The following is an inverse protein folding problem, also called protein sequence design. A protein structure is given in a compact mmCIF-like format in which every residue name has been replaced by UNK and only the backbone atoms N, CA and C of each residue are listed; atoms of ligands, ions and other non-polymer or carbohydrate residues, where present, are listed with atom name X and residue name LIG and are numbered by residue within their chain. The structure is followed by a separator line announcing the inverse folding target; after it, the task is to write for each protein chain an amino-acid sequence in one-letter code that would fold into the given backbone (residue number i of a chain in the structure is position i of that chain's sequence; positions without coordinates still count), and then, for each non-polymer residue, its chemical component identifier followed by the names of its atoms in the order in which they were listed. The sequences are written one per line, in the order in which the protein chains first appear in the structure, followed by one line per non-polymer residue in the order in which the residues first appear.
data_IF_232385731445
#
_entry.id   IF_232385731445
#
_cell.length_a   1.000
_cell.length_b   1.000
_cell.length_c   1.000
_cell.angle_alpha   90.00
_cell.angle_beta   90.00
_cell.angle_gamma   90.00
#
_symmetry.space_group_name_H-M   'P 1'
#
loop_
_entity.id
_entity.type
_entity.pdbx_description
1 polymer ?
#
# COMPACT_ATOMS: atom_id res chain seq x y z
N UNK A 1 53.33 3.23 -50.59
CA UNK A 1 51.65 3.68 -50.34
C UNK A 1 51.08 2.97 -48.95
N UNK A 2 51.31 4.08 -47.79
CA UNK A 2 50.66 3.06 -46.70
C UNK A 2 49.25 3.30 -46.65
N UNK A 3 48.37 2.77 -46.20
CA UNK A 3 46.89 2.91 -45.97
C UNK A 3 46.50 3.50 -44.71
N UNK A 4 46.30 4.67 -43.82
CA UNK A 4 46.22 5.05 -42.53
C UNK A 4 44.46 4.37 -42.33
N UNK A 5 44.05 3.39 -41.60
CA UNK A 5 43.05 3.24 -40.88
C UNK A 5 42.48 4.15 -39.75
N UNK A 6 41.67 5.29 -40.60
CA UNK A 6 40.91 5.84 -39.03
C UNK A 6 39.76 5.11 -38.53
N UNK A 7 39.74 4.52 -37.04
CA UNK A 7 38.89 4.56 -36.51
C UNK A 7 38.42 5.10 -35.83
N UNK A 8 36.99 5.64 -36.02
CA UNK A 8 36.02 5.90 -35.34
C UNK A 8 35.23 5.21 -34.45
N UNK A 9 35.88 6.19 -33.18
CA UNK A 9 35.13 5.49 -31.65
C UNK A 9 34.03 6.05 -31.66
N UNK A 10 32.94 5.59 -32.05
CA UNK A 10 31.52 6.34 -31.44
C UNK A 10 31.10 5.77 -30.17
N UNK A 11 31.46 7.07 -28.93
CA UNK A 11 31.17 6.46 -27.95
C UNK A 11 29.51 7.17 -28.15
N UNK A 12 28.55 5.77 -27.86
CA UNK A 12 27.64 6.40 -27.67
C UNK A 12 27.14 6.75 -25.74
N UNK A 13 27.05 8.14 -25.95
CA UNK A 13 26.40 8.62 -24.64
C UNK A 13 24.90 8.12 -24.44
N UNK A 14 24.49 6.97 -23.59
CA UNK A 14 23.44 6.85 -23.01
C UNK A 14 23.18 7.51 -21.99
N UNK A 15 22.59 8.38 -22.16
CA UNK A 15 21.43 9.81 -20.89
C UNK A 15 20.52 8.88 -20.87
N UNK A 16 20.71 8.52 -19.28
CA UNK A 16 19.40 7.86 -18.72
C UNK A 16 18.92 9.44 -18.18
N UNK A 17 17.74 9.40 -18.77
CA UNK A 17 16.68 10.42 -18.45
C UNK A 17 15.67 9.73 -17.37
N UNK A 18 16.46 10.53 -15.88
CA UNK A 18 15.50 9.95 -14.81
C UNK A 18 14.50 11.02 -14.75
N UNK A 19 13.07 10.47 -15.40
CA UNK A 19 11.88 10.62 -15.29
C UNK A 19 11.34 11.08 -14.11
N UNK A 20 11.74 11.67 -13.02
CA UNK A 20 11.11 11.40 -11.99
C UNK A 20 9.64 11.18 -12.22
N UNK A 21 8.88 10.48 -11.89
CA UNK A 21 7.41 10.57 -11.78
C UNK A 21 6.70 11.51 -10.87
N UNK A 22 6.39 12.30 -11.40
CA UNK A 22 5.60 13.30 -10.62
C UNK A 22 4.20 12.71 -10.42
N UNK A 23 4.01 12.07 -9.75
CA UNK A 23 2.69 11.58 -9.85
C UNK A 23 1.41 12.20 -9.32
N UNK A 24 0.86 12.98 -10.62
CA UNK A 24 -0.23 13.68 -10.68
C UNK A 24 -1.23 13.05 -10.25
N UNK A 25 -1.55 13.45 -8.62
CA UNK A 25 -2.65 13.13 -7.65
C UNK A 25 -3.67 13.29 -8.59
N UNK A 26 -4.87 12.75 -9.06
CA UNK A 26 -6.30 12.78 -9.74
C UNK A 26 -6.89 13.43 -8.68
N UNK A 27 -7.38 14.48 -8.80
CA UNK A 27 -8.54 15.25 -8.01
C UNK A 27 -9.49 14.06 -8.20
N UNK A 28 -9.34 13.76 -6.84
CA UNK A 28 -11.12 13.12 -6.66
C UNK A 28 -12.50 14.02 -6.22
N UNK A 29 -13.47 14.11 -6.47
CA UNK A 29 -14.13 15.01 -6.54
C UNK A 29 -14.65 14.42 -4.88
N UNK A 30 -14.95 15.85 -4.04
CA UNK A 30 -15.34 15.58 -2.72
C UNK A 30 -14.47 15.02 -1.85
N UNK A 31 -12.80 14.99 -2.21
CA UNK A 31 -12.13 15.01 -1.33
C UNK A 31 -10.64 15.57 -1.26
N UNK A 32 -10.07 16.10 -0.34
CA UNK A 32 -9.06 17.21 -0.02
C UNK A 32 -8.00 16.46 0.54
N UNK A 33 -7.31 17.01 0.50
CA UNK A 33 -6.22 16.49 1.77
C UNK A 33 -5.35 17.26 2.63
N UNK A 34 -5.51 16.88 3.92
CA UNK A 34 -4.75 17.89 4.84
C UNK A 34 -3.22 17.51 4.77
N UNK A 35 -2.13 18.32 4.38
CA UNK A 35 -0.59 18.14 4.91
C UNK A 35 -0.04 18.92 5.46
N UNK A 36 1.27 17.83 6.10
CA UNK A 36 1.90 18.76 7.58
C UNK A 36 3.52 17.77 6.97
N UNK A 37 4.37 18.56 7.27
CA UNK A 37 5.88 18.26 7.00
C UNK A 37 6.17 17.96 8.32
N UNK A 38 5.85 17.86 9.51
CA UNK A 38 7.05 17.99 10.89
C UNK A 38 8.14 17.38 10.63
N UNK A 39 9.13 18.12 11.58
CA UNK A 39 10.77 17.73 11.44
C UNK A 39 11.12 17.85 12.72
N UNK A 40 12.60 17.74 13.01
CA UNK A 40 13.42 17.31 13.97
C UNK A 40 14.85 17.36 13.51
N UNK A 41 15.77 17.72 14.72
CA UNK A 41 17.22 16.90 14.27
C UNK A 41 17.85 15.87 13.68
N UNK A 42 16.44 15.00 14.10
CA UNK A 42 17.16 13.27 13.52
C UNK A 42 15.54 12.99 12.83
N UNK A 43 14.73 13.29 12.68
CA UNK A 43 13.47 13.01 11.39
C UNK A 43 13.01 13.59 10.93
N UNK A 44 12.85 13.21 9.66
CA UNK A 44 11.85 14.40 8.36
C UNK A 44 10.64 13.24 8.05
N UNK A 45 9.54 13.94 8.10
CA UNK A 45 7.85 13.20 7.81
C UNK A 45 7.26 14.54 6.79
N UNK A 46 6.60 13.66 5.94
CA UNK A 46 5.90 13.84 5.50
C UNK A 46 4.37 13.31 4.75
N UNK A 47 3.21 13.96 6.11
CA UNK A 47 1.91 13.25 6.21
C UNK A 47 0.59 14.20 5.19
N UNK A 48 0.21 13.42 4.34
CA UNK A 48 -0.63 13.51 3.18
C UNK A 48 -2.06 12.57 3.71
N UNK A 49 -2.87 13.32 4.43
CA UNK A 49 -3.96 12.35 4.80
C UNK A 49 -5.34 12.96 4.09
N UNK A 50 -6.41 12.08 3.64
CA UNK A 50 -7.46 12.36 3.01
C UNK A 50 -8.56 12.68 3.95
N UNK A 51 -9.75 14.14 3.27
CA UNK A 51 -10.27 14.71 4.22
C UNK A 51 -11.65 14.39 3.10
N UNK A 52 -12.93 13.96 3.28
CA UNK A 52 -13.95 13.35 2.40
C UNK A 52 -14.69 14.96 3.18
N UNK A 53 -15.45 15.56 2.27
CA UNK A 53 -16.47 16.75 2.58
C UNK A 53 -17.83 15.88 3.18
N UNK A 54 -18.19 14.77 2.81
CA UNK A 54 -19.42 14.16 3.11
C UNK A 54 -19.63 13.01 4.61
N UNK A 55 -18.24 12.79 5.21
CA UNK A 55 -17.73 11.19 5.87
C UNK A 55 -16.75 12.17 6.96
N UNK A 56 -17.73 13.13 7.98
CA UNK A 56 -16.26 13.61 8.33
C UNK A 56 -16.00 12.16 10.09
N UNK A 57 -16.78 11.10 10.21
CA UNK A 57 -16.57 10.00 11.25
C UNK A 57 -15.29 9.37 10.72
N UNK A 58 -15.54 9.47 9.35
CA UNK A 58 -14.51 8.87 8.52
C UNK A 58 -13.15 9.53 8.57
N UNK A 59 -13.09 10.89 8.36
CA UNK A 59 -11.97 11.24 8.06
C UNK A 59 -11.17 11.71 9.60
N UNK A 60 -12.08 11.28 10.61
CA UNK A 60 -11.33 11.34 11.76
C UNK A 60 -10.86 9.80 12.49
N UNK A 61 -11.50 8.84 11.67
CA UNK A 61 -11.01 7.43 11.78
C UNK A 61 -9.55 7.55 11.08
N UNK A 62 -9.31 8.12 10.10
CA UNK A 62 -8.48 7.77 9.01
C UNK A 62 -6.73 8.23 9.37
N UNK A 63 -7.36 9.90 10.42
CA UNK A 63 -6.73 11.01 10.86
C UNK A 63 -5.90 10.14 12.31
N UNK A 64 -6.72 9.83 12.95
CA UNK A 64 -6.21 8.99 14.13
C UNK A 64 -4.99 7.62 13.83
N UNK A 65 -5.58 6.81 12.52
CA UNK A 65 -4.86 5.83 11.96
C UNK A 65 -2.98 6.59 11.21
N UNK A 66 -3.14 8.03 10.90
CA UNK A 66 -2.23 8.19 10.23
C UNK A 66 -1.06 8.93 11.07
N UNK A 67 -1.66 9.53 12.37
CA UNK A 67 -1.25 10.40 13.29
C UNK A 67 -0.59 8.98 14.26
N UNK A 68 -1.13 8.11 15.10
CA UNK A 68 -1.17 6.76 15.60
C UNK A 68 0.34 6.27 14.88
N UNK A 69 0.56 6.27 13.65
CA UNK A 69 1.66 5.28 12.44
C UNK A 69 2.71 6.49 12.76
N UNK A 70 2.35 7.92 13.03
CA UNK A 70 3.12 8.99 13.22
C UNK A 70 3.70 9.08 14.25
N UNK A 71 2.98 8.83 15.26
CA UNK A 71 3.60 8.57 16.88
C UNK A 71 4.25 7.51 17.44
N UNK A 72 4.03 6.23 16.45
CA UNK A 72 4.49 5.02 17.01
C UNK A 72 6.28 5.42 15.91
N UNK A 73 6.32 6.26 15.05
CA UNK A 73 7.57 6.33 14.12
C UNK A 73 8.23 7.12 15.34
N UNK A 74 7.96 8.57 15.35
CA UNK A 74 8.78 9.62 16.66
C UNK A 74 9.16 8.45 17.87
N UNK A 75 8.16 7.44 18.38
CA UNK A 75 8.85 7.25 19.69
C UNK A 75 9.88 5.98 19.03
N UNK A 76 9.92 5.21 18.07
CA UNK A 76 10.94 4.07 17.32
C UNK A 76 11.99 4.85 17.10
N UNK A 77 12.27 6.51 16.21
CA UNK A 77 13.15 7.31 15.60
C UNK A 77 13.90 7.64 17.05
N UNK A 78 13.50 8.04 18.16
CA UNK A 78 13.60 8.66 19.21
C UNK A 78 14.25 7.43 20.23
N UNK A 79 14.26 6.07 19.96
CA UNK A 79 14.48 4.78 20.62
C UNK A 79 16.19 4.48 20.03
N UNK A 80 15.44 4.37 18.25
CA UNK A 80 17.15 3.95 17.91
C UNK A 80 17.74 5.46 17.96
N UNK A 81 17.52 6.80 18.10
CA UNK A 81 18.73 7.51 17.98
C UNK A 81 19.47 7.71 19.34
N UNK A 82 19.15 7.17 20.40
CA UNK A 82 19.92 6.40 21.56
C UNK A 82 21.08 5.52 21.54
N UNK A 83 20.02 4.58 20.54
CA UNK A 83 21.08 2.99 20.56
C UNK A 83 22.33 2.63 19.42
N UNK A 84 22.07 4.06 18.35
CA UNK A 84 23.01 3.61 17.40
C UNK A 84 23.61 4.99 17.11
N UNK A 85 24.98 4.76 16.60
CA UNK A 85 25.88 5.67 16.06
C UNK A 85 25.14 6.30 14.63
N UNK A 86 25.48 7.71 14.37
CA UNK A 86 25.18 8.57 13.42
C UNK A 86 24.45 7.54 12.01
N UNK A 87 23.83 7.71 11.54
CA UNK A 87 23.84 7.05 10.03
C UNK A 87 24.26 7.77 9.00
N UNK A 88 24.31 8.89 9.58
CA UNK A 88 24.67 10.26 8.31
C UNK A 88 23.23 10.83 7.87
N UNK A 89 21.89 9.79 7.65
CA UNK A 89 20.69 10.69 7.45
C UNK A 89 19.37 10.33 8.00
N UNK A 90 18.86 11.44 8.21
CA UNK A 90 17.35 11.76 9.65
C UNK A 90 17.06 10.39 9.03
N UNK A 91 15.99 9.99 10.09
CA UNK A 91 14.93 9.08 10.24
C UNK A 91 13.92 9.57 8.91
N UNK A 92 12.94 8.76 8.24
CA UNK A 92 11.87 8.97 7.88
C UNK A 92 10.71 8.32 7.79
N UNK A 93 9.43 9.40 7.59
CA UNK A 93 7.69 8.79 7.56
C UNK A 93 7.23 9.53 6.32
N UNK A 94 6.40 9.01 5.66
CA UNK A 94 6.00 9.13 4.39
C UNK A 94 4.28 8.37 4.53
N UNK A 95 3.51 9.17 4.60
CA UNK A 95 2.48 8.19 3.97
C UNK A 95 1.76 8.85 2.87
N UNK A 96 0.88 7.84 1.96
CA UNK A 96 0.28 7.93 0.96
C UNK A 96 -1.28 7.51 1.07
N UNK A 97 -2.16 8.07 0.29
CA UNK A 97 -3.45 7.35 -0.02
C UNK A 97 -3.87 7.11 -1.12
N UNK A 98 -4.89 6.26 -1.16
CA UNK A 98 -5.76 6.35 -2.66
C UNK A 98 -7.34 5.62 -2.34
N UNK A 99 -7.97 6.91 -2.92
CA UNK A 99 -9.32 6.67 -2.90
C UNK A 99 -9.77 5.47 -4.12
N UNK A 100 -10.87 4.65 -3.48
CA UNK A 100 -11.08 3.18 -4.89
C UNK A 100 -12.41 3.72 -5.01
N UNK A 101 -12.72 4.38 -4.30
CA UNK A 101 -14.49 4.42 -4.24
C UNK A 101 -14.79 5.72 -3.50
N UNK A 102 -15.43 6.71 -4.37
CA UNK A 102 -16.47 7.93 -3.64
C UNK A 102 -17.44 8.13 -4.39
N UNK A 103 -18.80 7.53 -3.68
CA UNK A 103 -20.03 8.02 -4.51
C UNK A 103 -21.02 8.43 -3.07
N UNK A 104 -22.27 9.10 -3.53
CA UNK A 104 -23.12 8.95 -2.78
C UNK A 104 -23.33 8.66 -1.38
N UNK A 105 -23.03 6.91 -1.51
CA UNK A 105 -23.44 6.38 -0.65
C UNK A 105 -22.21 5.93 0.06
N UNK A 106 -21.18 5.87 -0.60
CA UNK A 106 -20.29 5.18 -0.25
C UNK A 106 -19.17 5.62 -0.70
N UNK A 107 -17.43 5.33 0.84
CA UNK A 107 -16.22 5.53 0.31
C UNK A 107 -14.98 4.66 0.77
N UNK A 108 -14.18 4.57 0.18
CA UNK A 108 -12.99 3.17 -0.21
C UNK A 108 -12.04 4.16 0.03
N UNK A 109 -11.24 3.64 1.20
CA UNK A 109 -9.59 4.14 0.62
C UNK A 109 -8.52 3.21 1.03
N UNK A 110 -7.91 3.13 0.64
CA UNK A 110 -6.27 2.75 1.14
C UNK A 110 -5.40 3.44 1.23
N UNK A 111 -5.01 3.58 2.65
CA UNK A 111 -3.76 4.11 3.39
C UNK A 111 -2.18 3.17 3.12
N UNK A 112 -1.46 3.69 2.69
CA UNK A 112 0.18 3.40 2.80
C UNK A 112 1.00 3.95 3.62
N UNK A 113 1.96 3.53 4.71
CA UNK A 113 3.02 4.66 5.44
C UNK A 113 4.24 3.75 4.98
N UNK A 114 5.06 4.40 4.89
CA UNK A 114 6.92 4.01 4.82
C UNK A 114 7.14 4.69 5.89
N UNK A 115 7.72 3.58 6.52
CA UNK A 115 9.05 4.55 7.44
C UNK A 115 10.33 3.68 7.69
N UNK A 116 11.32 4.81 8.02
CA UNK A 116 13.24 4.13 7.95
C UNK A 116 13.41 4.67 9.55
N UNK A 117 14.02 4.58 10.35
CA UNK A 117 14.28 4.14 11.74
C UNK A 117 15.84 3.46 12.33
N UNK A 118 16.54 3.47 10.64
CA UNK A 118 17.82 2.80 10.87
C UNK A 118 17.60 1.69 10.63
N UNK A 119 18.67 0.51 10.55
CA UNK A 119 18.64 -0.27 9.49
C UNK A 119 19.39 -0.83 7.79
N UNK A 120 18.76 -2.46 7.55
CA UNK A 120 19.20 -2.31 6.02
C UNK A 120 17.86 -2.27 5.41
N UNK A 121 16.31 -1.98 5.91
CA UNK A 121 15.18 -1.73 4.79
C UNK A 121 14.15 -0.81 6.09
N UNK A 122 13.47 0.08 5.12
CA UNK A 122 12.49 0.46 6.11
C UNK A 122 10.95 -0.54 6.23
N UNK A 123 10.09 0.18 6.95
CA UNK A 123 9.31 -0.48 7.36
C UNK A 123 7.99 -0.11 6.79
N UNK A 124 6.91 -0.75 6.08
CA UNK A 124 5.33 -0.53 5.12
C UNK A 124 4.22 -0.56 5.98
N UNK A 125 3.71 0.22 6.25
CA UNK A 125 2.02 -0.10 6.92
C UNK A 125 1.17 0.31 6.11
N UNK A 126 -0.11 -0.62 6.01
CA UNK A 126 -1.07 -0.31 4.96
C UNK A 126 -2.47 -0.22 6.26
N UNK A 127 -3.36 0.18 6.12
CA UNK A 127 -4.38 0.52 6.34
C UNK A 127 -5.74 0.22 5.15
N UNK A 128 -7.08 0.03 5.30
CA UNK A 128 -7.96 0.58 4.66
C UNK A 128 -8.89 0.77 5.53
N UNK A 129 -10.24 1.25 4.64
CA UNK A 129 -11.29 1.55 5.24
C UNK A 129 -12.22 1.76 4.54
N UNK A 130 -13.13 0.74 4.11
CA UNK A 130 -14.88 0.75 3.15
C UNK A 130 -15.96 1.78 4.43
N UNK A 131 -16.51 2.65 3.75
CA UNK A 131 -17.47 3.53 4.78
C UNK A 131 -19.02 3.50 4.16
N UNK A 132 -19.96 3.28 5.01
CA UNK A 132 -21.65 3.36 4.08
C UNK A 132 -21.93 4.84 4.75
N UNK A 133 -21.76 5.91 4.23
CA UNK A 133 -21.95 7.24 4.47
C UNK A 133 -23.47 7.30 4.59
N UNK A 134 -24.92 6.45 4.38
CA UNK A 134 -26.21 6.02 4.63
C UNK A 134 -26.36 6.06 5.95
N UNK A 135 -25.43 4.91 6.59
CA UNK A 135 -25.44 4.35 7.93
C UNK A 135 -24.44 5.26 8.92
N UNK A 136 -23.69 5.89 8.05
CA UNK A 136 -22.00 6.48 9.17
C UNK A 136 -21.41 5.38 10.05
N UNK A 137 -21.29 4.19 9.21
CA UNK A 137 -20.46 3.21 9.38
C UNK A 137 -19.17 2.37 8.38
N UNK A 138 -18.84 1.55 9.16
CA UNK A 138 -17.75 1.13 8.28
C UNK A 138 -18.26 -0.32 8.16
N UNK A 139 -18.15 -0.27 6.86
CA UNK A 139 -18.25 -1.72 6.54
C UNK A 139 -17.49 -3.20 6.22
N UNK A 140 -17.91 -3.93 6.81
CA UNK A 140 -16.99 -5.01 7.19
C UNK A 140 -17.18 -5.97 5.82
N UNK A 141 -16.05 -6.90 5.69
CA UNK A 141 -15.53 -7.99 4.70
C UNK A 141 -16.85 -8.68 4.24
N UNK A 142 -17.76 -9.57 5.61
CA UNK A 142 -18.91 -10.38 5.37
C UNK A 142 -19.71 -9.69 4.62
N UNK A 143 -20.08 -8.68 4.80
CA UNK A 143 -21.38 -7.80 3.66
C UNK A 143 -20.82 -7.48 2.55
N UNK A 144 -19.92 -7.76 2.09
CA UNK A 144 -19.12 -7.25 0.54
C UNK A 144 -19.47 -8.84 0.10
N UNK A 145 -18.90 -10.08 0.87
CA UNK A 145 -18.47 -11.37 0.52
C UNK A 145 -19.82 -11.49 -0.75
N UNK A 146 -20.95 -11.51 -0.12
CA UNK A 146 -21.86 -11.91 -1.47
C UNK A 146 -22.38 -11.30 -2.54
N UNK A 147 -21.68 -9.76 -2.32
CA UNK A 147 -21.67 -9.22 -3.81
C UNK A 147 -20.50 -9.61 -4.52
N UNK A 148 -19.40 -10.76 -4.68
CA UNK A 148 -18.38 -11.38 -5.22
C UNK A 148 -18.56 -12.50 -5.30
N UNK A 149 -18.73 -13.29 -4.18
CA UNK A 149 -18.82 -14.49 -4.16
C UNK A 149 -20.27 -15.37 -4.32
N UNK A 150 -20.26 -16.36 -5.21
CA UNK A 150 -21.62 -17.15 -4.77
C UNK A 150 -21.78 -18.30 -3.43
N UNK A 151 -20.73 -18.57 -2.99
CA UNK A 151 -20.53 -19.11 -1.62
C UNK A 151 -19.43 -18.05 -0.56
N UNK A 152 -20.52 -17.00 0.14
CA UNK A 152 -20.03 -16.02 0.78
C UNK A 152 -19.23 -16.13 2.27
N UNK A 153 -18.34 -17.13 1.68
CA UNK A 153 -17.57 -17.49 3.17
C UNK A 153 -15.98 -16.77 3.24
N UNK A 154 -15.38 -17.10 3.89
CA UNK A 154 -13.82 -17.49 4.27
C UNK A 154 -12.84 -17.89 3.47
N UNK A 155 -13.58 -19.18 3.52
CA UNK A 155 -12.86 -20.72 2.48
C UNK A 155 -12.66 -20.15 0.81
N UNK A 156 -14.20 -19.97 0.69
CA UNK A 156 -14.27 -19.60 -1.11
C UNK A 156 -13.12 -18.31 -1.19
N UNK A 157 -13.22 -17.02 -0.39
CA UNK A 157 -12.65 -15.70 -0.82
C UNK A 157 -10.79 -16.68 -0.98
N UNK A 158 -10.39 -17.56 0.20
CA UNK A 158 -8.88 -17.73 0.25
C UNK A 158 -9.09 -18.77 -1.26
N UNK A 159 -9.58 -19.64 -1.35
CA UNK A 159 -8.99 -20.41 -2.37
C UNK A 159 -9.40 -19.58 -3.78
N UNK A 160 -10.19 -18.57 -3.46
CA UNK A 160 -10.12 -17.65 -4.91
C UNK A 160 -8.70 -16.78 -4.85
N UNK A 161 -8.31 -16.29 -3.90
CA UNK A 161 -7.04 -15.36 -3.48
C UNK A 161 -5.79 -16.27 -3.87
N UNK A 162 -5.99 -17.26 -3.12
CA UNK A 162 -4.86 -18.54 -3.26
C UNK A 162 -4.78 -18.82 -4.87
N UNK A 163 -5.67 -18.73 -5.77
CA UNK A 163 -5.32 -19.08 -7.25
C UNK A 163 -4.88 -18.27 -7.98
N UNK A 164 -5.36 -17.16 -7.74
CA UNK A 164 -5.29 -15.38 -8.39
C UNK A 164 -3.12 -15.29 -8.06
N UNK A 165 -3.01 -15.53 -6.76
CA UNK A 165 -1.47 -15.14 -6.20
C UNK A 165 -0.81 -16.34 -6.82
N UNK A 166 -1.14 -17.62 -6.80
CA UNK A 166 -0.23 -18.27 -7.86
C UNK A 166 -0.55 -18.01 -8.96
N UNK A 167 -1.40 -17.53 -9.65
CA UNK A 167 -0.98 -17.16 -11.00
C UNK A 167 -0.36 -16.14 -11.25
N UNK A 168 -0.24 -14.86 -10.83
CA UNK A 168 0.50 -13.31 -10.52
C UNK A 168 1.85 -14.13 -10.36
N UNK A 169 2.11 -14.79 -9.21
CA UNK A 169 3.42 -15.04 -8.66
C UNK A 169 4.03 -16.30 -9.19
N UNK A 170 3.97 -16.68 -10.42
CA UNK A 170 4.61 -18.10 -11.08
C UNK A 170 5.83 -17.89 -11.93
N UNK A 171 5.82 -16.55 -12.40
CA UNK A 171 6.93 -16.12 -13.29
C UNK A 171 8.21 -16.65 -11.86
N UNK A 172 8.23 -17.18 -10.45
CA UNK A 172 9.12 -17.03 -9.81
C UNK A 172 9.83 -18.64 -9.64
N UNK A 173 9.13 -19.56 -9.81
CA UNK A 173 8.94 -21.30 -9.74
C UNK A 173 9.72 -21.44 -8.84
N UNK A 174 9.39 -20.78 -7.18
CA UNK A 174 9.86 -21.14 -6.09
C UNK A 174 8.96 -22.47 -4.89
N UNK A 175 9.29 -23.48 -4.97
CA UNK A 175 8.40 -24.15 -3.64
C UNK A 175 8.04 -23.15 -3.04
N UNK A 176 9.27 -22.58 -2.00
CA UNK A 176 8.79 -21.83 -0.71
C UNK A 176 7.79 -20.45 -1.26
N UNK A 177 8.00 -20.24 -1.85
CA UNK A 177 6.34 -19.01 -2.10
C UNK A 177 5.09 -20.22 -2.23
N UNK A 178 4.76 -21.09 -2.44
CA UNK A 178 3.44 -21.57 -2.52
C UNK A 178 2.78 -21.85 -1.07
N UNK A 179 3.86 -22.51 -0.06
CA UNK A 179 3.81 -22.35 1.34
C UNK A 179 3.47 -21.21 1.85
N UNK A 180 4.32 -19.78 1.35
CA UNK A 180 3.80 -18.40 2.03
C UNK A 180 2.19 -18.37 1.56
N UNK A 181 1.91 -18.65 -0.13
CA UNK A 181 0.85 -18.54 -0.45
C UNK A 181 -0.21 -18.87 0.64
N UNK A 182 0.11 -20.50 0.73
CA UNK A 182 -1.16 -21.56 1.63
C UNK A 182 -1.20 -20.31 2.78
N UNK A 183 -0.51 -20.26 3.72
CA UNK A 183 -0.11 -19.88 5.03
C UNK A 183 -0.89 -18.25 5.08
N UNK A 184 -0.39 -17.48 4.67
CA UNK A 184 -0.98 -16.52 3.98
C UNK A 184 -2.40 -16.03 3.71
N UNK A 185 -2.69 -17.03 3.14
CA UNK A 185 -3.79 -17.02 2.47
C UNK A 185 -5.17 -17.80 3.44
N UNK A 186 -4.66 -18.65 4.34
CA UNK A 186 -5.87 -19.50 5.78
C UNK A 186 -7.14 -18.65 5.64
N UNK A 187 -8.17 -18.72 5.43
CA UNK A 187 -9.60 -18.51 5.91
C UNK A 187 -9.85 -18.02 7.37
N UNK A 188 -8.70 -17.34 7.83
CA UNK A 188 -9.16 -16.61 9.09
C UNK A 188 -9.44 -14.92 8.89
N UNK A 189 -9.83 -14.29 9.48
CA UNK A 189 -10.58 -13.07 9.51
C UNK A 189 -9.36 -12.01 9.01
N UNK A 190 -8.01 -12.04 9.97
CA UNK A 190 -7.00 -11.70 10.18
C UNK A 190 -6.64 -11.68 8.80
N UNK A 191 -6.47 -12.30 8.09
CA UNK A 191 -5.26 -12.50 6.90
C UNK A 191 -6.57 -11.46 5.35
N UNK A 192 -7.52 -11.24 6.11
CA UNK A 192 -8.15 -10.56 5.39
C UNK A 192 -8.93 -8.78 5.74
N UNK A 193 -8.31 -8.41 6.79
CA UNK A 193 -8.65 -7.00 7.33
C UNK A 193 -8.30 -5.81 6.10
N UNK A 194 -7.19 -6.12 5.42
CA UNK A 194 -7.09 -5.29 4.30
C UNK A 194 -7.76 -5.41 3.08
N UNK A 195 -8.79 -4.60 2.83
CA UNK A 195 -9.77 -4.75 1.56
C UNK A 195 -10.44 -2.89 1.28
N UNK A 196 -10.52 -2.73 -0.10
CA UNK A 196 -10.90 -1.85 -1.04
C UNK A 196 -12.48 -2.41 -1.76
N UNK A 197 -13.42 -1.59 -1.94
CA UNK A 197 -13.96 -1.68 -2.95
C UNK A 197 -13.80 -0.57 -4.30
N UNK A 198 -14.18 -1.06 -5.16
CA UNK A 198 -14.18 -0.05 -6.61
C UNK A 198 -15.49 -0.46 -7.38
N UNK A 199 -15.67 0.54 -8.77
CA UNK A 199 -16.34 0.60 -9.84
C UNK A 199 -16.06 -1.14 -10.12
N UNK A 200 -14.88 -1.93 -10.38
CA UNK A 200 -14.47 -3.51 -10.29
C UNK A 200 -14.73 -4.06 -9.57
N UNK A 201 -14.70 -4.09 -8.34
CA UNK A 201 -15.11 -5.39 -7.31
C UNK A 201 -14.18 -4.37 -6.08
N UNK A 202 -14.53 -5.86 -5.34
CA UNK A 202 -13.27 -6.28 -3.99
C UNK A 202 -11.98 -6.41 -4.68
N UNK A 203 -11.39 -5.85 -3.87
CA UNK A 203 -9.67 -5.73 -3.62
C UNK A 203 -9.53 -6.08 -2.47
N UNK A 204 -8.56 -7.51 -2.64
CA UNK A 204 -8.24 -7.87 -0.89
C UNK A 204 -6.77 -7.44 -1.38
N UNK A 205 -6.08 -7.04 -0.02
CA UNK A 205 -4.69 -6.78 -0.13
C UNK A 205 -3.79 -7.15 0.69
N UNK A 206 -3.06 -7.82 0.84
CA UNK A 206 -1.53 -8.51 1.41
C UNK A 206 -0.65 -8.05 1.62
N UNK A 207 -0.14 -7.89 3.02
CA UNK A 207 1.45 -6.95 3.41
C UNK A 207 2.29 -7.83 3.09
N UNK A 208 3.38 -6.78 3.11
CA UNK A 208 4.75 -7.48 2.63
C UNK A 208 4.96 -8.88 3.71
N UNK A 209 5.70 -9.64 2.73
CA UNK A 209 6.05 -10.76 3.62
C UNK A 209 4.70 -12.14 3.98
N UNK A 210 3.52 -11.44 3.83
CA UNK A 210 1.93 -12.12 4.17
C UNK A 210 1.84 -13.51 3.52
N UNK A 211 2.09 -13.55 1.72
CA UNK A 211 1.62 -14.31 0.84
C UNK A 211 3.38 -14.46 -0.23
N UNK A 212 4.22 -13.57 0.06
CA UNK A 212 5.55 -13.68 -0.91
C UNK A 212 6.49 -13.26 0.03
N UNK A 213 7.49 -13.25 -0.86
CA UNK A 213 9.12 -12.83 -0.16
C UNK A 213 8.94 -11.30 -0.11
N UNK A 214 9.86 -10.29 0.95
CA UNK A 214 9.54 -9.23 0.95
C UNK A 214 10.23 -8.24 -0.35
N UNK A 215 11.00 -8.80 -1.08
CA UNK A 215 11.61 -8.58 -2.24
C UNK A 215 10.23 -8.79 -3.66
N UNK A 216 9.02 -9.12 -3.62
CA UNK A 216 7.79 -9.17 -4.16
C UNK A 216 6.18 -7.91 -3.60
N UNK A 217 7.41 -7.17 -2.61
CA UNK A 217 6.36 -6.09 -1.83
C UNK A 217 5.20 -6.82 -1.25
N UNK A 218 3.83 -5.81 -1.20
CA UNK A 218 3.03 -6.27 -1.01
C UNK A 218 1.98 -6.57 -2.28
N UNK A 219 1.34 -7.54 -2.04
CA UNK A 219 0.19 -8.40 -3.52
C UNK A 219 -1.44 -7.58 -2.96
N UNK A 220 -1.66 -7.61 -3.96
CA UNK A 220 -3.37 -7.25 -4.11
C UNK A 220 -3.78 -8.01 -5.40
N UNK A 221 -5.45 -8.54 -4.83
CA UNK A 221 -6.32 -9.80 -5.80
C UNK A 221 -7.45 -8.70 -5.35
N UNK A 222 -7.80 -8.51 -7.49
CA UNK A 222 -9.44 -7.95 -7.56
C UNK A 222 -10.28 -9.55 -7.69
N UNK A 223 -11.29 -9.12 -7.39
CA UNK A 223 -12.39 -9.99 -7.36
C UNK A 223 -13.39 -9.30 -7.92
N UNK A 224 -13.92 -9.66 -8.70
CA UNK A 224 -14.99 -8.50 -9.91
C UNK A 224 -16.24 -8.85 -9.19
N UNK A 225 -17.32 -8.07 -9.16
CA UNK A 225 -18.83 -8.35 -9.11
C UNK A 225 -19.21 -9.54 -9.74
N UNK A 226 -19.86 -10.24 -8.96
CA UNK A 226 -21.24 -11.27 -9.89
C UNK A 226 -22.24 -10.15 -10.91
N UNK A 227 -22.55 -10.64 -11.91
CA UNK A 227 -22.89 -10.57 -12.80
C UNK A 227 -24.83 -10.71 -12.51
#
# INVERSE_FOLDING_TARGET
MKRFHVSITVSLLVAVAFTACVSQKSSVPGVTAIRSMPESDFYQANLDIPEFADAPQLNTIISNKVNGWFDDFVNDAELNRQMTVDFGQPFTFENQWRVTMNTSDCASVLLTAYQFTGGANGEEKMASFTWNKLTNSLVTLERLLPLVLEQPDLASLAALCREELRVSLVAQDKPDLLEMIQAGTEPVPENYDLFTISDKGLTIYFEKYQVAPGSAGSQAVLIPYLK
#
